data_IF_946194493348
#
_entry.id   IF_946194493348
#
_cell.length_a   1.000
_cell.length_b   1.000
_cell.length_c   1.000
_cell.angle_alpha   90.00
_cell.angle_beta   90.00
_cell.angle_gamma   90.00
#
_symmetry.space_group_name_H-M   'P 1'
#
loop_
_entity.id
_entity.type
_entity.pdbx_description
1 polymer ?
#
# COMPACT_ATOMS: atom_id res chain seq x y z
N UNK A 1 15.52 -4.53 -6.78
CA UNK A 1 14.38 -4.40 -6.25
C UNK A 1 12.85 -4.83 -6.92
N UNK A 2 12.33 -5.42 -6.23
CA UNK A 2 10.94 -6.49 -6.96
C UNK A 2 9.88 -5.75 -6.90
N UNK A 3 8.75 -5.55 -7.75
CA UNK A 3 7.07 -4.86 -7.99
C UNK A 3 6.90 -4.92 -6.33
N UNK A 4 6.85 -5.60 -5.13
CA UNK A 4 6.36 -6.11 -4.20
C UNK A 4 6.54 -4.88 -3.52
N UNK A 5 8.35 -4.78 -3.22
CA UNK A 5 9.16 -4.15 -2.43
C UNK A 5 8.89 -2.50 -3.05
N UNK A 6 8.60 -2.13 -4.04
CA UNK A 6 8.53 -0.68 -4.57
C UNK A 6 6.78 -0.49 -3.93
N UNK A 7 6.01 -1.41 -4.00
CA UNK A 7 4.43 -1.53 -3.40
C UNK A 7 4.65 -0.73 -1.88
N UNK A 8 5.57 -1.76 -1.42
CA UNK A 8 5.47 -1.93 0.30
C UNK A 8 6.43 -0.15 0.76
N UNK A 9 6.81 -0.14 -0.14
CA UNK A 9 7.93 1.45 0.08
C UNK A 9 7.13 2.73 -0.13
N UNK A 10 5.81 2.10 -1.66
CA UNK A 10 5.04 3.84 -1.76
C UNK A 10 4.14 3.48 -0.44
N UNK A 11 3.39 2.52 0.02
CA UNK A 11 2.51 2.54 0.74
C UNK A 11 3.16 2.85 2.05
N UNK A 12 4.07 2.67 2.50
CA UNK A 12 4.99 3.37 3.73
C UNK A 12 5.13 4.63 3.55
N UNK A 13 5.59 5.41 2.38
CA UNK A 13 5.96 6.68 2.11
C UNK A 13 4.39 7.37 2.33
N UNK A 14 3.00 6.93 1.52
CA UNK A 14 1.96 7.42 2.03
C UNK A 14 1.48 7.54 3.05
N UNK A 15 1.10 6.56 3.91
CA UNK A 15 1.01 6.66 5.25
C UNK A 15 1.96 7.61 6.03
N UNK A 16 3.02 7.79 5.91
CA UNK A 16 4.17 8.46 6.45
C UNK A 16 3.73 10.09 6.19
N UNK A 17 3.13 10.29 4.79
CA UNK A 17 3.15 11.75 4.01
C UNK A 17 1.83 12.17 4.67
N UNK A 18 0.71 11.53 5.03
CA UNK A 18 -0.77 11.33 5.59
C UNK A 18 -0.76 11.83 7.44
N UNK A 19 0.46 11.08 7.83
CA UNK A 19 0.38 11.15 9.38
C UNK A 19 -0.53 10.24 10.24
N UNK A 20 -0.64 9.23 9.37
CA UNK A 20 -1.64 8.12 9.94
C UNK A 20 -0.51 7.23 10.14
N UNK A 21 -1.10 6.12 11.30
CA UNK A 21 -0.64 4.99 11.69
C UNK A 21 -0.91 3.97 10.52
N UNK A 22 -0.25 2.48 10.91
CA UNK A 22 -0.58 1.90 9.32
C UNK A 22 -1.97 0.71 10.04
N UNK A 23 -2.44 1.14 11.16
CA UNK A 23 -3.80 0.42 12.26
C UNK A 23 -4.94 0.99 11.64
N UNK A 24 -4.68 2.25 11.78
CA UNK A 24 -5.23 4.02 10.88
C UNK A 24 -5.61 3.38 9.91
N UNK A 25 -4.59 2.66 8.81
CA UNK A 25 -4.61 2.98 7.27
C UNK A 25 -5.46 1.72 6.71
N UNK A 26 -5.15 0.35 8.01
CA UNK A 26 -5.96 -0.61 7.95
C UNK A 26 -7.36 -0.30 7.98
N UNK A 27 -7.85 0.34 8.89
CA UNK A 27 -9.03 0.72 9.22
C UNK A 27 -10.50 0.93 7.97
N UNK A 28 -9.39 2.51 7.45
CA UNK A 28 -9.92 3.01 6.44
C UNK A 28 -10.26 2.54 5.18
N UNK A 29 -8.95 1.16 5.44
CA UNK A 29 -8.84 0.40 3.94
C UNK A 29 -9.44 -0.73 4.19
N UNK A 30 -10.69 -1.45 5.04
CA UNK A 30 -11.35 -2.27 5.39
C UNK A 30 -10.54 -3.33 5.02
N UNK A 31 -9.54 -3.76 5.77
CA UNK A 31 -8.47 -4.40 5.84
C UNK A 31 -7.95 -4.71 7.38
N UNK A 32 -7.77 -6.02 7.90
CA UNK A 32 -7.66 -6.12 8.76
C UNK A 32 -6.26 -5.47 9.31
N UNK A 33 -5.91 -5.09 10.58
CA UNK A 33 -4.30 -4.77 10.99
C UNK A 33 -3.10 -5.37 10.86
N UNK A 34 -3.33 -6.52 11.51
CA UNK A 34 -2.24 -7.82 10.77
C UNK A 34 -2.23 -8.38 9.12
N UNK A 35 -3.13 -8.24 8.63
CA UNK A 35 -2.97 -8.13 6.89
C UNK A 35 -2.06 -7.25 6.32
N UNK A 36 -2.62 -5.83 7.20
CA UNK A 36 -1.48 -4.75 6.47
C UNK A 36 -0.17 -4.73 6.57
N UNK A 37 0.17 -5.70 8.21
CA UNK A 37 1.56 -5.39 8.78
C UNK A 37 2.08 -6.51 7.86
N UNK A 38 1.56 -7.76 7.28
CA UNK A 38 2.62 -9.08 6.97
C UNK A 38 2.54 -8.31 5.47
N UNK A 39 1.58 -7.60 4.79
CA UNK A 39 2.08 -7.41 3.66
C UNK A 39 3.18 -6.27 3.83
N UNK A 40 2.96 -5.12 5.05
CA UNK A 40 4.22 -3.95 4.57
C UNK A 40 5.60 -4.38 5.47
N UNK A 41 5.91 -5.84 5.81
CA UNK A 41 6.93 -6.37 6.23
C UNK A 41 7.47 -7.73 5.18
N UNK A 42 6.60 -7.70 4.14
CA UNK A 42 6.69 -8.78 2.65
C UNK A 42 6.43 -10.08 3.45
N UNK A 43 6.01 -10.23 4.52
CA UNK A 43 5.41 -12.13 4.79
C UNK A 43 4.67 -12.54 3.51
N UNK A 44 3.94 -11.26 2.65
CA UNK A 44 3.19 -11.65 1.66
C UNK A 44 2.76 -11.57 -0.08
N UNK A 45 3.69 -13.04 -0.45
CA UNK A 45 4.26 -12.77 -1.84
C UNK A 45 3.50 -11.94 -2.79
N UNK A 46 2.09 -11.81 -2.45
CA UNK A 46 1.57 -11.00 -3.48
C UNK A 46 0.18 -10.67 -3.14
N UNK A 47 0.23 -9.29 -3.03
CA UNK A 47 -0.23 -8.45 -2.61
C UNK A 47 -1.74 -8.58 -3.91
N UNK A 48 -2.83 -8.99 -3.62
CA UNK A 48 -3.51 -9.03 -4.71
C UNK A 48 -3.76 -7.57 -5.16
N UNK A 49 -4.54 -7.22 -6.71
CA UNK A 49 -5.01 -5.55 -6.90
C UNK A 49 -6.12 -5.85 -6.37
N UNK A 50 -7.40 -6.32 -5.87
CA UNK A 50 -8.66 -6.12 -5.02
C UNK A 50 -7.85 -5.22 -3.59
N UNK A 51 -7.35 -5.87 -3.01
CA UNK A 51 -6.51 -5.59 -1.45
C UNK A 51 -5.67 -4.02 -1.93
N UNK A 52 -4.76 -4.21 -2.95
CA UNK A 52 -4.21 -2.59 -3.38
C UNK A 52 -5.55 -1.78 -3.42
N UNK A 53 -6.46 -1.87 -4.51
CA UNK A 53 -7.40 -1.22 -4.88
C UNK A 53 -8.22 -0.71 -3.65
N UNK A 54 -8.59 -1.87 -2.53
CA UNK A 54 -8.74 -1.20 -1.35
C UNK A 54 -8.32 -0.45 -0.08
N UNK A 55 -6.95 -0.48 -0.37
CA UNK A 55 -5.73 0.44 0.33
C UNK A 55 -5.77 1.39 -0.60
N UNK A 56 -5.83 2.08 -1.99
CA UNK A 56 -5.84 3.03 -2.84
C UNK A 56 -7.38 4.21 -2.45
N UNK A 57 -8.39 3.20 -2.10
CA UNK A 57 -9.65 3.99 -1.73
C UNK A 57 -9.63 4.52 -0.11
N UNK A 58 -9.01 3.46 1.02
CA UNK A 58 -9.19 3.91 2.18
C UNK A 58 -7.87 5.20 2.93
N UNK A 59 -6.69 5.53 1.28
CA UNK A 59 -6.28 6.77 1.62
C UNK A 59 -6.20 7.14 1.05
N UNK A 60 -7.62 7.19 0.42
CA UNK A 60 -8.04 8.44 -0.03
C UNK A 60 -7.58 8.96 -1.85
N UNK A 61 -6.84 7.85 -2.64
CA UNK A 61 -6.49 8.29 -3.79
C UNK A 61 -6.45 6.84 -4.77
N UNK A 62 -6.48 7.20 -5.93
CA UNK A 62 -6.61 6.16 -7.23
C UNK A 62 -5.43 5.16 -7.35
N UNK A 63 -5.86 4.33 -7.92
CA UNK A 63 -4.89 2.88 -8.17
C UNK A 63 -3.88 3.72 -9.73
N UNK A 64 -4.05 4.49 -10.25
CA UNK A 64 -3.63 5.72 -10.92
C UNK A 64 -2.53 6.22 -10.62
N UNK A 65 -3.10 7.32 -9.39
CA UNK A 65 -2.13 7.84 -8.57
C UNK A 65 -1.11 7.24 -7.77
N UNK A 66 -1.10 5.92 -7.42
CA UNK A 66 -0.59 5.12 -6.37
C UNK A 66 0.80 4.89 -7.43
N UNK A 67 0.29 4.14 -8.59
CA UNK A 67 1.45 3.66 -9.36
C UNK A 67 2.39 4.75 -10.29
N UNK A 68 1.45 6.26 -10.46
CA UNK A 68 2.06 7.17 -11.25
C UNK A 68 3.30 7.78 -10.61
N UNK A 69 4.14 7.31 -9.31
CA UNK A 69 5.03 7.20 -9.24
C UNK A 69 6.32 6.78 -9.77
N UNK A 70 7.39 7.77 -10.09
CA UNK A 70 8.89 7.83 -10.94
C UNK A 70 9.70 6.31 -10.35
N UNK A 71 9.10 5.47 -8.90
CA UNK A 71 9.23 4.20 -8.87
C UNK A 71 9.09 2.85 -9.31
N UNK A 72 8.02 3.19 -10.09
CA UNK A 72 7.72 2.05 -11.08
C UNK A 72 7.59 2.54 -12.90
N UNK A 73 7.96 3.66 -13.11
CA UNK A 73 8.66 3.83 -14.75
C UNK A 73 9.42 2.11 -15.72
N UNK A 74 10.01 2.37 -14.67
CA UNK A 74 10.95 1.07 -15.56
C UNK A 74 10.24 -1.16 -15.00
N UNK A 75 9.10 -0.61 -14.54
CA UNK A 75 8.76 -1.97 -14.06
C UNK A 75 7.55 -2.42 -15.13
#
# INVERSE_FOLDING_TARGET
>A
MSLQELVIIRLNNIIKKKGITVNEAAKRSHIAPPALKNILYGNEENIGVVTLCKLCQGLEMTVSEFFGDEMFERK
#
